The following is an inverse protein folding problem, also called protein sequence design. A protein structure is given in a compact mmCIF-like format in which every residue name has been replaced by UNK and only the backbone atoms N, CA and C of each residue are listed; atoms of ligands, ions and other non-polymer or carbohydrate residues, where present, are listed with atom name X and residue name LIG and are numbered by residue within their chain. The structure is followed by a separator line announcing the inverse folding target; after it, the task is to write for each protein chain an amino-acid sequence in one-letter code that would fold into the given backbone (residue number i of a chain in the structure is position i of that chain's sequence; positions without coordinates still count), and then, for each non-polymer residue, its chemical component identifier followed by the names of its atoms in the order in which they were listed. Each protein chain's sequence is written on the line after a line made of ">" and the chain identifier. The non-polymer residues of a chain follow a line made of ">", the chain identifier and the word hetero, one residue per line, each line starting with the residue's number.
data_IF_773831986120
#
_entry.id   IF_773831986120
#
_cell.length_a   1.000
_cell.length_b   1.000
_cell.length_c   1.000
_cell.angle_alpha   90.00
_cell.angle_beta   90.00
_cell.angle_gamma   90.00
#
_symmetry.space_group_name_H-M   'P 1'
#
loop_
_entity.id
_entity.type
_entity.pdbx_description
1 polymer ?
#
# COMPACT_ATOMS: atom_id res chain seq x y z
N UNK A 1 43.83 0.49 -27.30
CA UNK A 1 43.58 1.09 -26.19
C UNK A 1 44.03 2.58 -25.76
N UNK A 2 43.40 3.13 -25.84
CA UNK A 2 44.02 4.97 -25.24
C UNK A 2 44.34 4.11 -23.43
N UNK A 3 45.74 4.58 -23.41
CA UNK A 3 46.03 4.79 -22.08
C UNK A 3 45.83 5.10 -21.10
N UNK A 4 45.02 4.76 -19.93
CA UNK A 4 44.46 5.36 -19.24
C UNK A 4 45.36 6.02 -17.58
N UNK A 5 46.48 6.10 -18.09
CA UNK A 5 47.46 6.66 -17.24
C UNK A 5 47.61 7.52 -16.42
N UNK A 6 47.34 8.99 -17.42
CA UNK A 6 46.86 10.40 -17.33
C UNK A 6 45.59 10.41 -16.16
N UNK A 7 44.82 9.74 -16.82
CA UNK A 7 43.45 9.67 -15.75
C UNK A 7 43.63 9.08 -14.17
N UNK A 8 44.46 7.95 -14.40
CA UNK A 8 45.08 7.07 -13.10
C UNK A 8 45.85 7.78 -12.11
N UNK A 9 46.56 8.56 -12.66
CA UNK A 9 47.39 9.90 -11.65
C UNK A 9 47.23 10.66 -11.18
N UNK A 10 46.22 11.70 -12.13
CA UNK A 10 45.49 12.40 -11.73
C UNK A 10 44.64 11.98 -10.07
N UNK A 11 43.71 11.34 -10.53
CA UNK A 11 43.26 10.48 -9.05
C UNK A 11 44.22 10.00 -8.38
N UNK A 12 44.82 9.39 -8.10
CA UNK A 12 46.24 9.29 -7.40
C UNK A 12 45.98 10.03 -6.86
N UNK A 13 46.88 11.39 -7.05
CA UNK A 13 47.24 12.25 -6.63
C UNK A 13 46.42 13.26 -6.15
N UNK A 14 45.17 12.75 -6.11
CA UNK A 14 44.19 13.96 -5.56
C UNK A 14 42.86 12.82 -4.67
N UNK A 15 43.06 11.35 -4.02
CA UNK A 15 42.37 10.77 -3.80
C UNK A 15 42.02 11.33 -2.63
N UNK A 16 42.11 12.64 -1.57
CA UNK A 16 42.12 13.19 -0.76
C UNK A 16 40.56 13.70 -0.86
N UNK A 17 41.42 14.47 -2.01
CA UNK A 17 39.71 15.31 -2.40
C UNK A 17 38.38 14.65 -2.84
N UNK A 18 38.87 13.47 -3.92
CA UNK A 18 37.76 12.43 -4.08
C UNK A 18 37.15 11.75 -3.24
N UNK A 19 37.67 11.48 -2.28
CA UNK A 19 37.02 10.69 -0.55
C UNK A 19 36.35 11.97 -0.19
N UNK A 20 36.52 13.04 0.10
CA UNK A 20 35.65 13.90 0.57
C UNK A 20 34.74 14.27 -0.14
N UNK A 21 34.73 14.92 -1.26
CA UNK A 21 33.56 14.39 -2.72
C UNK A 21 32.51 13.32 -2.56
N UNK A 22 33.20 11.83 -2.16
CA UNK A 22 32.29 11.07 -2.10
C UNK A 22 31.31 10.85 -1.11
N UNK A 23 32.33 11.26 -0.10
CA UNK A 23 31.64 11.52 1.64
C UNK A 23 30.23 12.52 1.23
N UNK A 24 30.64 14.10 0.91
CA UNK A 24 29.52 15.05 0.55
C UNK A 24 28.56 14.34 -0.32
N UNK A 25 28.57 13.61 -1.19
CA UNK A 25 27.26 12.90 -2.18
C UNK A 25 26.49 11.62 -1.91
N UNK A 26 27.54 11.06 -0.74
CA UNK A 26 26.68 10.07 0.07
C UNK A 26 25.47 10.28 0.87
N UNK A 27 25.34 11.76 1.18
CA UNK A 27 24.67 12.15 2.21
C UNK A 27 23.19 12.50 1.29
N UNK A 28 23.26 12.92 0.34
CA UNK A 28 21.90 13.08 -0.21
C UNK A 28 21.84 12.00 -1.24
N UNK A 29 22.11 11.03 -1.60
CA UNK A 29 22.38 10.08 -1.83
C UNK A 29 21.28 8.72 -1.13
N UNK A 30 21.60 9.09 0.12
CA UNK A 30 21.37 8.05 0.87
C UNK A 30 19.48 8.72 1.49
N UNK A 31 20.01 10.18 1.49
CA UNK A 31 18.36 10.67 1.94
C UNK A 31 17.94 10.09 0.60
N UNK A 32 17.98 11.23 -0.48
CA UNK A 32 17.46 10.35 -1.71
C UNK A 32 16.34 9.21 -1.65
N UNK A 33 17.54 8.32 -1.48
CA UNK A 33 16.99 6.57 -1.77
C UNK A 33 15.92 6.50 -0.27
N UNK A 34 16.06 6.77 0.78
CA UNK A 34 15.25 6.80 2.13
C UNK A 34 13.89 7.53 1.62
N UNK A 35 13.88 8.58 0.80
CA UNK A 35 12.23 9.06 0.25
C UNK A 35 12.09 9.00 -1.22
N UNK A 36 12.76 8.29 -1.88
CA UNK A 36 11.73 7.62 -2.69
C UNK A 36 10.79 6.44 -2.51
N UNK A 37 9.95 7.25 -2.39
CA UNK A 37 8.70 5.91 -2.35
C UNK A 37 8.37 5.30 -3.95
N UNK A 38 8.46 4.08 -3.97
CA UNK A 38 7.72 3.01 -4.84
C UNK A 38 6.73 2.63 -4.94
N UNK A 39 5.56 3.53 -6.11
CA UNK A 39 4.13 2.95 -6.18
C UNK A 39 4.04 2.37 -7.48
N UNK A 40 3.35 0.93 -7.11
CA UNK A 40 2.94 0.72 -8.47
C UNK A 40 1.57 0.55 -9.11
N UNK A 41 1.22 1.35 -9.39
CA UNK A 41 -0.18 2.11 -9.74
C UNK A 41 0.27 1.67 -11.51
N UNK A 42 0.08 0.66 -11.81
CA UNK A 42 -0.26 0.13 -12.92
C UNK A 42 -1.20 0.88 -14.07
N UNK A 43 -2.54 1.23 -13.48
CA UNK A 43 -3.50 1.87 -14.17
C UNK A 43 -2.90 3.63 -14.75
N UNK A 44 -2.18 4.18 -13.38
CA UNK A 44 -1.88 5.11 -14.44
C UNK A 44 -0.79 4.76 -15.24
N UNK A 45 0.43 4.20 -15.56
CA UNK A 45 0.96 3.95 -16.82
C UNK A 45 0.23 2.93 -17.95
N UNK A 46 -0.79 2.98 -18.22
CA UNK A 46 -1.82 2.67 -19.32
C UNK A 46 -2.60 4.34 -19.78
N UNK A 47 -2.40 4.03 -21.13
CA UNK A 47 -3.33 5.58 -21.71
C UNK A 47 -4.73 5.41 -21.18
N UNK A 48 -4.54 7.21 -20.89
CA UNK A 48 -5.84 7.47 -20.26
C UNK A 48 -7.19 7.38 -21.42
N UNK A 49 -6.84 6.47 -22.58
CA UNK A 49 -7.83 6.97 -23.19
C UNK A 49 -8.47 5.68 -23.55
N UNK A 50 -8.07 4.59 -22.56
CA UNK A 50 -9.10 3.49 -22.19
C UNK A 50 -9.78 3.30 -21.57
N UNK A 51 -10.88 2.67 -22.15
CA UNK A 51 -12.68 2.23 -21.45
C UNK A 51 -12.11 2.14 -19.91
N UNK A 52 -11.52 1.68 -19.24
CA UNK A 52 -11.13 1.00 -18.21
C UNK A 52 -10.81 2.72 -17.44
N UNK A 53 -10.10 3.43 -17.79
CA UNK A 53 -10.02 4.54 -17.15
C UNK A 53 -10.43 5.32 -17.18
N UNK A 54 -11.31 5.78 -19.03
CA UNK A 54 -12.67 6.82 -19.02
C UNK A 54 -13.88 6.62 -17.59
N UNK A 55 -14.33 5.36 -17.79
CA UNK A 55 -14.91 4.42 -16.27
C UNK A 55 -14.40 4.60 -15.18
N UNK A 56 -13.42 4.72 -14.92
CA UNK A 56 -13.07 4.98 -13.38
C UNK A 56 -13.07 6.39 -13.45
N UNK A 57 -12.80 7.62 -13.97
CA UNK A 57 -12.70 8.51 -13.93
C UNK A 57 -14.75 9.31 -13.99
N UNK A 58 -15.08 8.96 -15.02
CA UNK A 58 -16.12 9.19 -14.71
C UNK A 58 -17.40 8.68 -13.54
N UNK A 59 -16.82 7.37 -12.94
CA UNK A 59 -17.45 6.81 -11.45
C UNK A 59 -16.61 8.15 -10.15
N UNK A 60 -15.30 8.17 -10.50
CA UNK A 60 -15.02 9.34 -9.58
C UNK A 60 -15.87 10.65 -9.54
N UNK A 61 -15.82 11.16 -10.91
CA UNK A 61 -16.85 12.66 -11.44
C UNK A 61 -18.11 12.04 -11.00
N UNK A 62 -18.69 11.25 -10.95
CA UNK A 62 -20.26 11.59 -10.84
C UNK A 62 -20.83 11.00 -9.32
N UNK A 63 -19.36 10.11 -8.60
CA UNK A 63 -19.66 9.23 -7.44
C UNK A 63 -19.03 9.69 -5.95
N UNK A 64 -17.71 10.73 -6.45
CA UNK A 64 -17.07 10.36 -5.66
C UNK A 64 -16.03 9.77 -4.89
N UNK A 65 -16.14 8.29 -5.55
CA UNK A 65 -15.35 7.13 -5.19
C UNK A 65 -14.08 6.88 -6.12
N UNK A 66 -13.22 6.81 -5.89
CA UNK A 66 -11.75 6.08 -6.48
C UNK A 66 -11.35 5.46 -6.11
N UNK A 67 -12.00 4.52 -4.96
CA UNK A 67 -11.50 2.85 -4.63
C UNK A 67 -12.88 2.47 -3.53
N UNK A 68 -12.72 0.95 -3.59
CA UNK A 68 -13.38 0.43 -2.77
C UNK A 68 -12.35 -0.92 -1.97
N UNK A 69 -12.95 -0.48 -0.46
CA UNK A 69 -12.02 -1.50 0.06
C UNK A 69 -12.87 -2.75 0.54
N UNK A 70 -13.15 -4.00 1.14
CA UNK A 70 -13.98 -4.98 1.23
C UNK A 70 -12.92 -5.00 2.77
N UNK A 71 -14.37 -5.03 3.71
CA UNK A 71 -13.86 -5.40 4.99
C UNK A 71 -14.68 -7.21 5.13
N UNK A 72 -13.78 -8.13 5.59
CA UNK A 72 -13.86 -9.48 5.70
C UNK A 72 -13.99 -9.66 7.18
N UNK A 73 -14.86 -9.95 7.96
CA UNK A 73 -15.20 -10.56 9.56
C UNK A 73 -16.31 -11.71 9.61
N UNK A 74 -15.66 -11.78 11.00
CA UNK A 74 -16.30 -13.05 11.65
C UNK A 74 -18.13 -13.07 11.16
N UNK A 75 -18.73 -14.29 10.38
CA UNK A 75 -19.66 -14.17 10.78
C UNK A 75 -20.57 -13.85 11.77
N UNK A 76 -20.42 -14.71 12.85
CA UNK A 76 -20.63 -14.81 14.33
C UNK A 76 -20.55 -13.69 14.86
N UNK A 77 -19.81 -12.77 14.83
CA UNK A 77 -19.60 -11.65 15.66
C UNK A 77 -21.07 -10.94 15.51
N UNK A 78 -21.23 -10.49 16.79
CA UNK A 78 -22.26 -9.77 17.71
C UNK A 78 -22.76 -8.35 16.80
N UNK A 79 -23.95 -8.51 16.31
CA UNK A 79 -24.66 -7.22 15.66
C UNK A 79 -24.15 -6.01 15.68
N UNK A 80 -24.50 -5.82 17.36
CA UNK A 80 -23.94 -4.37 17.90
C UNK A 80 -22.12 -3.91 17.57
N UNK A 81 -21.97 -4.66 17.97
CA UNK A 81 -20.39 -4.66 17.54
C UNK A 81 -20.01 -4.76 15.90
N UNK A 82 -20.62 -5.15 15.22
CA UNK A 82 -20.43 -5.33 13.56
C UNK A 82 -20.61 -3.62 13.37
N UNK A 83 -22.03 -3.31 13.64
CA UNK A 83 -22.33 -1.62 13.80
C UNK A 83 -21.44 -0.79 14.43
N UNK A 84 -20.88 -1.03 15.37
CA UNK A 84 -19.65 -0.25 16.20
C UNK A 84 -18.72 0.10 15.22
N UNK A 85 -18.14 -0.85 14.74
CA UNK A 85 -16.85 -1.08 13.66
C UNK A 85 -17.64 -0.08 12.36
N UNK A 86 -18.63 -0.59 11.75
CA UNK A 86 -18.61 0.23 10.95
C UNK A 86 -18.76 1.63 10.45
N UNK A 87 -19.41 1.78 12.26
CA UNK A 87 -20.09 3.43 12.44
C UNK A 87 -18.09 4.24 12.26
N UNK A 88 -17.39 3.47 13.13
CA UNK A 88 -15.68 3.74 13.21
C UNK A 88 -15.08 4.05 12.12
N UNK A 89 -15.28 3.01 10.91
CA UNK A 89 -14.94 3.14 9.50
C UNK A 89 -15.22 3.53 9.24
N UNK A 90 -16.62 4.12 8.95
CA UNK A 90 -17.09 5.62 8.59
C UNK A 90 -16.86 6.66 8.62
N UNK A 91 -15.98 7.36 9.89
CA UNK A 91 -15.33 8.34 10.61
C UNK A 91 -13.82 8.40 10.24
N UNK A 92 -13.20 7.39 9.97
CA UNK A 92 -11.86 7.45 9.05
C UNK A 92 -11.74 8.19 8.14
N UNK A 93 -11.10 8.88 7.63
CA UNK A 93 -10.69 10.47 7.08
C UNK A 93 -10.76 9.81 5.48
N UNK A 94 -11.46 10.29 4.82
CA UNK A 94 -11.57 9.78 3.16
C UNK A 94 -12.67 8.23 3.20
N UNK A 95 -13.46 8.02 3.87
CA UNK A 95 -14.42 7.08 3.78
C UNK A 95 -15.35 8.13 3.43
N UNK A 96 -15.85 7.85 2.02
CA UNK A 96 -17.60 8.25 1.83
C UNK A 96 -18.50 7.74 2.22
N UNK A 97 -18.85 6.15 2.04
CA UNK A 97 -19.66 5.60 2.48
C UNK A 97 -19.55 4.07 2.80
N UNK A 98 -20.28 3.41 3.96
CA UNK A 98 -20.01 2.08 4.21
C UNK A 98 -21.13 1.27 4.25
N UNK A 99 -21.48 -0.04 3.52
CA UNK A 99 -21.92 -0.92 3.15
C UNK A 99 -22.14 -1.73 3.98
N UNK A 100 -22.78 -2.54 4.33
CA UNK A 100 -23.19 -3.39 5.40
C UNK A 100 -24.22 -4.56 5.29
N UNK A 101 -24.20 -5.98 5.60
CA UNK A 101 -25.47 -6.31 5.77
C UNK A 101 -26.41 -5.53 6.70
N UNK A 102 -25.85 -5.13 7.99
CA UNK A 102 -26.64 -4.17 8.93
C UNK A 102 -27.26 -2.98 8.75
N UNK A 103 -25.99 -2.24 7.82
CA UNK A 103 -27.10 -0.94 6.83
C UNK A 103 -28.19 -0.87 5.88
N UNK A 104 -27.92 -2.39 5.32
CA UNK A 104 -28.60 -2.36 4.36
C UNK A 104 -30.41 -2.91 5.09
N UNK A 105 -30.39 -3.58 6.07
CA UNK A 105 -31.19 -4.05 6.44
C UNK A 105 -32.27 -2.89 7.69
N UNK A 106 -31.16 -1.76 8.25
CA UNK A 106 -31.90 -1.16 9.11
C UNK A 106 -32.08 -2.17 10.46
N UNK A 107 -33.27 -0.81 11.48
CA UNK A 107 -32.97 -1.42 12.66
C UNK A 107 -33.86 -2.82 12.99
N UNK A 108 -35.04 -2.52 11.38
CA UNK A 108 -36.54 -3.41 11.49
C UNK A 108 -36.83 -4.36 10.72
N UNK A 109 -36.01 -4.35 9.83
CA UNK A 109 -36.09 -5.45 9.27
C UNK A 109 -35.44 -6.80 9.61
N UNK A 110 -35.61 -7.77 9.79
CA UNK A 110 -35.61 -9.28 10.10
C UNK A 110 -34.79 -9.75 8.96
N UNK A 111 -33.60 -10.27 8.77
CA UNK A 111 -32.12 -10.67 8.18
C UNK A 111 -33.17 -12.20 7.11
N UNK A 112 -34.33 -12.59 7.59
CA UNK A 112 -34.75 -13.52 6.59
C UNK A 112 -35.70 -13.07 5.40
N UNK A 113 -35.54 -11.60 5.39
CA UNK A 113 -36.33 -10.77 4.30
C UNK A 113 -35.51 -10.50 3.47
N UNK A 114 -34.09 -10.41 3.47
CA UNK A 114 -33.18 -10.40 2.69
C UNK A 114 -33.35 -11.27 1.46
N UNK A 115 -33.16 -11.09 -0.03
CA UNK A 115 -33.05 -11.72 -0.99
C UNK A 115 -31.72 -13.12 -0.73
N UNK A 116 -32.08 -14.16 -0.80
CA UNK A 116 -31.00 -15.59 -0.48
C UNK A 116 -29.98 -14.81 -1.38
N UNK A 117 -30.13 -14.28 -2.97
CA UNK A 117 -28.98 -13.67 -3.69
C UNK A 117 -27.98 -12.72 -3.48
N UNK A 118 -28.56 -12.07 -2.27
CA UNK A 118 -28.18 -10.66 -2.00
C UNK A 118 -27.19 -11.26 -0.35
N UNK A 119 -28.02 -11.76 0.03
CA UNK A 119 -27.57 -12.90 1.01
C UNK A 119 -26.46 -13.67 0.72
N UNK A 120 -26.15 -14.52 -0.18
CA UNK A 120 -24.74 -15.89 -0.35
C UNK A 120 -23.81 -14.27 -0.70
N UNK A 121 -24.17 -13.40 -1.75
CA UNK A 121 -22.83 -12.50 -1.47
C UNK A 121 -22.18 -12.05 -1.08
N UNK A 122 -22.69 -11.45 0.45
CA UNK A 122 -22.80 -10.59 1.57
C UNK A 122 -22.05 -11.73 2.47
N UNK A 123 -22.75 -13.06 2.49
CA UNK A 123 -22.28 -13.58 3.39
C UNK A 123 -21.59 -15.20 3.35
N UNK A 124 -20.69 -15.67 3.87
CA UNK A 124 -20.60 -17.28 3.57
C UNK A 124 -21.14 -17.83 4.96
N UNK A 125 -20.53 -19.23 4.78
CA UNK A 125 -20.67 -20.07 6.32
C UNK A 125 -19.59 -19.56 7.75
N UNK A 126 -18.74 -18.75 7.53
CA UNK A 126 -17.63 -18.05 8.21
C UNK A 126 -17.35 -16.67 8.27
N UNK A 127 -17.68 -16.29 6.94
CA UNK A 127 -17.40 -14.78 6.78
C UNK A 127 -18.49 -13.52 6.30
N UNK A 128 -18.72 -12.38 6.74
CA UNK A 128 -19.58 -11.55 6.05
C UNK A 128 -18.58 -10.16 5.23
N UNK A 129 -18.97 -10.07 4.61
CA UNK A 129 -18.34 -8.41 3.88
C UNK A 129 -19.02 -7.36 4.05
N UNK A 130 -18.49 -6.45 4.31
CA UNK A 130 -18.64 -5.29 4.37
C UNK A 130 -17.40 -4.01 2.92
N UNK A 131 -18.73 -3.64 2.31
CA UNK A 131 -17.80 -2.35 1.69
C UNK A 131 -17.61 -0.96 2.17
N UNK A 132 -16.29 -0.56 1.74
CA UNK A 132 -15.93 0.77 2.27
C UNK A 132 -15.68 1.51 1.21
N UNK A 133 -16.26 2.64 0.81
CA UNK A 133 -15.89 3.66 -0.27
C UNK A 133 -15.10 4.65 -0.31
N UNK A 134 -14.14 4.74 -0.90
CA UNK A 134 -12.84 5.88 -0.62
C UNK A 134 -12.72 7.07 -1.65
N UNK A 135 -12.72 8.09 -1.25
CA UNK A 135 -12.34 9.38 -2.38
C UNK A 135 -11.00 9.24 -2.53
N UNK A 136 -9.72 8.50 -1.99
CA UNK A 136 -8.66 8.39 -2.37
C UNK A 136 -8.11 7.37 -3.51
N UNK A 137 -6.93 7.43 -4.54
CA UNK A 137 -6.57 6.75 -5.51
C UNK A 137 -5.75 5.78 -5.02
N UNK A 138 -5.86 4.71 -5.83
CA UNK A 138 -4.42 3.04 -4.77
C UNK A 138 -3.45 4.14 -5.18
N UNK A 139 -2.68 3.59 -4.52
CA UNK A 139 -1.18 3.62 -4.61
C UNK A 139 -0.68 5.11 -4.26
N UNK A 140 -1.44 5.68 -2.79
CA UNK A 140 -1.08 7.15 -2.50
C UNK A 140 -0.42 6.86 -0.99
N UNK A 141 -0.34 7.60 -0.58
CA UNK A 141 -0.02 7.91 0.99
C UNK A 141 -1.36 7.83 2.01
N UNK A 142 -2.12 8.67 1.46
CA UNK A 142 -3.70 8.72 1.96
C UNK A 142 -4.10 7.91 2.33
N UNK A 143 -4.10 6.90 0.92
CA UNK A 143 -5.18 5.70 0.86
C UNK A 143 -4.26 4.49 1.55
N UNK A 144 -3.19 4.81 1.97
CA UNK A 144 -2.25 3.42 2.59
C UNK A 144 -2.23 3.95 4.04
N UNK A 145 -2.53 5.15 4.41
CA UNK A 145 -2.65 5.48 6.05
C UNK A 145 -4.46 5.10 6.38
N UNK A 146 -5.44 5.28 5.25
CA UNK A 146 -7.05 4.83 5.31
C UNK A 146 -7.10 3.63 5.71
N UNK A 147 -5.91 2.82 4.72
CA UNK A 147 -6.40 1.25 5.05
C UNK A 147 -5.93 1.03 6.49
N UNK A 148 -4.35 1.52 6.49
CA UNK A 148 -4.10 1.40 8.18
C UNK A 148 -4.81 1.40 9.37
N UNK A 149 -5.83 2.52 9.14
CA UNK A 149 -6.33 2.71 10.21
C UNK A 149 -7.95 2.21 10.18
N UNK A 150 -8.05 1.62 8.85
CA UNK A 150 -9.66 0.45 8.95
C UNK A 150 -8.85 -0.49 9.55
N UNK A 151 -7.61 -1.12 9.23
CA UNK A 151 -7.29 -2.44 9.45
C UNK A 151 -6.80 -2.18 11.30
N UNK A 152 -6.13 -1.24 11.50
CA UNK A 152 -6.31 -1.40 13.19
C UNK A 152 -8.04 -1.35 13.59
N UNK A 153 -8.86 -0.90 13.21
CA UNK A 153 -10.36 -0.74 13.81
C UNK A 153 -10.67 -2.50 13.95
N UNK A 154 -10.60 -2.61 12.32
CA UNK A 154 -11.02 -4.22 12.21
C UNK A 154 -9.98 -5.10 13.11
N UNK A 155 -8.88 -5.19 13.14
CA UNK A 155 -8.38 -5.90 14.16
C UNK A 155 -8.49 -5.93 15.59
N UNK A 156 -9.10 -4.53 15.95
CA UNK A 156 -9.67 -4.32 17.17
C UNK A 156 -11.23 -5.06 17.87
N UNK A 157 -11.75 -5.33 16.59
CA UNK A 157 -13.02 -5.95 16.95
C UNK A 157 -12.89 -7.51 16.44
N UNK A 158 -12.10 -7.58 15.16
CA UNK A 158 -11.97 -9.17 15.01
C UNK A 158 -10.72 -9.51 14.53
N UNK A 159 -9.61 -9.76 15.26
CA UNK A 159 -8.35 -10.66 15.29
C UNK A 159 -8.10 -11.24 13.75
N UNK A 160 -9.26 -11.96 13.29
CA UNK A 160 -8.95 -12.62 11.97
C UNK A 160 -9.72 -12.02 11.15
N UNK A 161 -10.08 -10.73 11.09
CA UNK A 161 -10.82 -9.72 10.57
C UNK A 161 -9.59 -9.58 8.86
N UNK A 162 -10.20 -9.44 8.00
CA UNK A 162 -9.00 -8.48 6.45
C UNK A 162 -9.53 -7.51 6.26
N UNK A 163 -8.44 -6.60 5.58
CA UNK A 163 -9.12 -5.37 5.13
C UNK A 163 -8.24 -5.76 3.15
N UNK A 164 -9.66 -5.86 2.51
CA UNK A 164 -8.99 -6.59 1.38
C UNK A 164 -9.67 -5.52 0.42
N UNK A 165 -8.62 -5.25 -1.28
CA UNK A 165 -8.76 -4.96 -2.22
C UNK A 165 -7.84 -4.43 -3.07
N UNK A 166 -8.13 -3.61 -4.28
CA UNK A 166 -6.86 -2.92 -4.67
C UNK A 166 -5.80 -1.96 -4.02
N UNK A 167 -6.48 -0.90 -3.29
CA UNK A 167 -5.19 -0.53 -1.97
C UNK A 167 -4.54 -1.37 -1.14
N UNK A 168 -5.26 -2.02 -0.38
CA UNK A 168 -4.59 -2.43 0.61
C UNK A 168 -3.64 -3.61 -0.09
N UNK A 169 -3.62 -4.21 -1.20
CA UNK A 169 -2.63 -5.32 -2.07
C UNK A 169 -1.79 -4.48 -2.56
N UNK A 170 -2.06 -2.94 -2.93
CA UNK A 170 -0.86 -2.24 -3.57
C UNK A 170 0.00 -1.83 -1.98
N UNK A 171 -0.84 -1.69 -0.77
CA UNK A 171 0.21 -1.45 0.35
C UNK A 171 1.06 -2.26 0.92
N UNK A 172 0.46 -3.51 0.94
CA UNK A 172 1.19 -5.24 1.29
C UNK A 172 2.00 -4.92 0.28
N UNK A 173 1.78 -4.96 -1.30
CA UNK A 173 3.33 -5.01 -1.97
C UNK A 173 4.33 -4.12 -1.80
N UNK A 174 3.86 -2.53 -1.39
CA UNK A 174 4.50 -1.80 -1.11
C UNK A 174 5.60 -2.14 0.07
N UNK A 175 4.74 -2.53 1.07
CA UNK A 175 5.80 -2.70 2.65
C UNK A 175 6.66 -4.10 2.30
N UNK A 176 6.39 -5.25 1.34
CA UNK A 176 7.28 -6.18 1.33
C UNK A 176 8.58 -5.57 0.69
N UNK A 177 8.12 -5.05 -0.63
CA UNK A 177 9.25 -4.45 -1.89
C UNK A 177 10.03 -3.63 -0.98
N UNK A 178 9.71 -2.62 -0.02
CA UNK A 178 10.61 -1.67 1.16
C UNK A 178 11.30 -2.71 1.38
N UNK A 179 11.15 -3.55 2.31
CA UNK A 179 11.68 -4.49 2.71
C UNK A 179 12.61 -4.95 2.17
N UNK A 180 12.71 -5.78 1.39
CA UNK A 180 13.12 -6.46 0.19
C UNK A 180 14.25 -5.80 -0.12
N UNK A 181 13.71 -4.47 -0.86
CA UNK A 181 15.33 -3.36 -1.23
C UNK A 181 15.99 -3.08 -0.47
N UNK A 182 15.77 -2.84 0.99
CA UNK A 182 16.85 -2.55 2.06
C UNK A 182 17.64 -3.67 2.01
N UNK A 183 17.20 -5.10 2.40
CA UNK A 183 17.87 -6.34 2.34
C UNK A 183 18.86 -6.64 1.79
N UNK A 184 18.38 -6.36 0.20
CA UNK A 184 19.11 -6.35 -0.87
C UNK A 184 19.81 -5.80 -1.03
N UNK A 185 19.68 -4.00 -0.86
CA UNK A 185 21.14 -3.36 -0.71
C UNK A 185 22.26 -3.22 0.17
N UNK A 186 21.37 -3.74 1.19
CA UNK A 186 22.43 -3.92 2.31
C UNK A 186 23.75 -5.31 2.04
N UNK A 187 22.89 -6.37 1.38
CA UNK A 187 23.52 -7.50 1.35
C UNK A 187 24.65 -7.16 0.34
N UNK A 188 24.46 -7.01 -0.94
CA UNK A 188 24.87 -6.29 -1.99
C UNK A 188 26.43 -5.50 -1.83
N UNK A 189 26.19 -4.15 -0.98
CA UNK A 189 27.04 -3.75 -1.17
C UNK A 189 27.62 -4.24 0.37
N UNK A 190 27.54 -4.87 1.32
CA UNK A 190 28.15 -5.47 2.07
C UNK A 190 29.10 -6.64 1.67
N UNK A 191 28.47 -7.54 0.56
CA UNK A 191 29.38 -8.17 0.14
C UNK A 191 30.62 -8.04 -0.99
N UNK A 192 29.89 -6.39 -1.13
CA UNK A 192 30.72 -5.91 -2.72
C UNK A 192 32.17 -5.45 -1.81
N UNK A 193 31.96 -4.83 -0.58
CA UNK A 193 32.83 -4.35 0.45
C UNK A 193 33.64 -5.43 0.75
N UNK A 194 33.45 -6.50 1.26
CA UNK A 194 34.11 -7.54 1.86
C UNK A 194 34.94 -8.15 0.62
N UNK A 195 34.07 -8.13 -0.36
CA UNK A 195 35.47 -8.75 -1.95
C UNK A 195 36.48 -7.79 -2.11
N UNK A 196 35.91 -6.13 -2.11
CA UNK A 196 37.17 -5.21 -2.10
C UNK A 196 38.33 -5.32 -1.07
N UNK A 197 37.80 -5.22 -0.02
CA UNK A 197 38.72 -5.68 0.92
C UNK A 197 39.68 -6.98 1.29
N UNK A 198 39.15 -8.09 0.67
CA UNK A 198 39.75 -9.63 0.12
C UNK A 198 40.77 -9.44 -0.81
N UNK A 199 40.58 -8.79 -2.04
CA UNK A 199 41.07 -8.58 -3.37
C UNK A 199 42.33 -7.74 -3.17
N UNK A 200 41.97 -6.53 -2.12
CA UNK A 200 43.06 -5.02 -1.95
C UNK A 200 43.69 -5.68 -0.64
N UNK A 201 43.23 -6.09 0.32
CA UNK A 201 44.43 -6.88 1.24
C UNK A 201 45.50 -7.24 0.59
N UNK A 202 47.22 -6.62 1.33
CA UNK A 202 48.60 -7.33 0.62
C UNK A 202 48.55 -8.59 1.34
#
# INVERSE_FOLDING_TARGET
>A
VKSLDKPSAFITKHYKAWVVIFLILLFPSIYGNNHTQIYYNIARSLPATLDCNVANDEVKAQFDVSNMHIVMMDRDMDSKQKKKMMEEIGNVKGVKSTISMSSLLGPTIPESMIPENLRSMLQSDEYELAFVSSEYESATDEVNEQVKAIDKIVKSYDKDGMVIGEAPLMKDLQDVTDADLVNVNVLSIGAIFIICLLYTSP
#
